data_IF_499078478529
#
_entry.id   IF_499078478529
#
_cell.length_a   1.000
_cell.length_b   1.000
_cell.length_c   1.000
_cell.angle_alpha   90.00
_cell.angle_beta   90.00
_cell.angle_gamma   90.00
#
_symmetry.space_group_name_H-M   'P 1'
#
loop_
_entity.id
_entity.type
_entity.pdbx_description
1 polymer ?
#
# COMPACT_ATOMS: atom_id res chain seq x y z
N UNK A 1 -9.19 11.83 19.51
CA UNK A 1 -9.14 10.78 18.60
C UNK A 1 -7.80 10.55 17.98
N UNK A 2 -6.95 11.30 18.79
CA UNK A 2 -5.65 11.12 18.30
C UNK A 2 -4.99 10.08 18.75
N UNK A 3 -5.10 9.84 20.23
CA UNK A 3 -4.68 8.74 21.05
C UNK A 3 -5.11 7.60 20.83
N UNK A 4 -6.62 7.47 20.15
CA UNK A 4 -6.95 6.28 19.24
C UNK A 4 -6.06 5.56 18.63
N UNK A 5 -5.61 6.61 17.47
CA UNK A 5 -5.00 5.97 16.54
C UNK A 5 -3.54 5.45 16.90
N UNK A 6 -2.76 5.13 17.62
CA UNK A 6 -1.44 5.45 18.72
C UNK A 6 -2.07 3.76 19.14
N UNK A 7 -2.81 3.67 20.03
CA UNK A 7 -3.27 2.38 20.44
C UNK A 7 -3.85 1.37 19.54
N UNK A 8 -4.79 1.75 18.68
CA UNK A 8 -5.11 0.80 17.31
C UNK A 8 -3.74 0.24 16.98
N UNK A 9 -2.63 0.92 16.40
CA UNK A 9 -1.44 0.36 15.79
C UNK A 9 -0.93 -0.30 16.38
N UNK A 10 -0.58 -0.35 17.96
CA UNK A 10 0.15 -1.10 19.14
C UNK A 10 -0.87 -2.64 19.02
N UNK A 11 -2.35 -2.18 18.91
CA UNK A 11 -2.93 -3.51 19.06
C UNK A 11 -2.44 -4.23 17.97
N UNK A 12 -2.55 -3.71 16.72
CA UNK A 12 -2.64 -4.37 15.82
C UNK A 12 -1.04 -4.66 15.52
N UNK A 13 -0.11 -4.57 16.32
CA UNK A 13 1.32 -5.20 16.40
C UNK A 13 1.25 -6.67 17.52
N UNK A 14 0.10 -6.23 18.09
CA UNK A 14 -0.30 -7.34 19.19
C UNK A 14 -0.78 -8.74 18.77
N UNK A 15 -1.37 -8.56 17.79
CA UNK A 15 -1.91 -9.69 16.86
C UNK A 15 -0.48 -10.66 16.48
N UNK A 16 0.60 -9.94 16.26
CA UNK A 16 1.78 -11.02 15.76
C UNK A 16 1.79 -11.63 14.26
N UNK A 17 0.73 -11.28 13.64
CA UNK A 17 0.43 -11.78 12.70
C UNK A 17 1.24 -10.79 11.44
N UNK A 18 2.13 -11.46 10.63
CA UNK A 18 3.19 -10.79 9.89
C UNK A 18 2.55 -9.59 8.77
N UNK A 19 1.62 -10.16 8.14
CA UNK A 19 0.66 -8.96 7.24
C UNK A 19 -0.08 -7.88 8.12
N UNK A 20 -0.81 -8.38 9.31
CA UNK A 20 -0.68 -6.93 10.16
C UNK A 20 0.29 -6.32 10.85
N UNK A 21 0.82 -7.05 10.99
CA UNK A 21 2.55 -6.47 11.62
C UNK A 21 3.20 -5.39 10.35
N UNK A 22 3.17 -5.74 9.03
CA UNK A 22 3.48 -5.14 8.12
C UNK A 22 2.73 -3.96 7.43
N UNK A 23 1.70 -4.18 7.68
CA UNK A 23 0.23 -2.79 7.09
C UNK A 23 0.72 -1.42 8.31
N UNK A 24 1.13 -2.38 9.92
CA UNK A 24 0.91 -1.50 10.59
C UNK A 24 2.31 -0.45 10.59
N UNK A 25 3.71 -1.28 10.16
CA UNK A 25 4.71 -0.40 9.45
C UNK A 25 4.91 0.13 8.47
N UNK A 26 4.24 0.13 7.57
CA UNK A 26 4.04 0.89 6.31
C UNK A 26 3.09 2.44 6.88
N UNK A 27 2.55 1.89 7.55
CA UNK A 27 1.90 3.60 8.27
C UNK A 27 2.29 4.31 8.63
N UNK A 28 3.53 3.56 9.45
CA UNK A 28 4.35 4.17 10.74
C UNK A 28 5.35 5.07 9.73
N UNK A 29 5.94 4.23 8.53
CA UNK A 29 6.71 4.83 7.63
C UNK A 29 6.23 6.02 7.04
N UNK A 30 5.05 5.95 6.55
CA UNK A 30 4.13 7.36 5.93
C UNK A 30 4.36 8.42 6.75
N UNK A 31 3.77 8.17 8.30
CA UNK A 31 4.25 9.08 9.41
C UNK A 31 5.46 9.59 9.44
N UNK A 32 6.33 8.80 9.93
CA UNK A 32 7.86 8.95 9.92
C UNK A 32 8.54 10.45 9.13
N UNK A 33 7.64 9.98 7.45
CA UNK A 33 8.36 11.03 6.39
C UNK A 33 7.54 12.42 6.68
N UNK A 34 6.43 12.28 7.21
CA UNK A 34 5.68 13.92 7.82
C UNK A 34 6.91 14.66 8.52
N UNK A 35 6.98 13.79 9.84
CA UNK A 35 7.38 14.87 10.70
C UNK A 35 8.95 14.12 10.89
N UNK A 36 9.43 13.92 9.56
CA UNK A 36 11.02 13.42 10.10
C UNK A 36 11.73 12.51 11.13
N UNK A 37 10.37 11.79 11.59
CA UNK A 37 11.04 10.70 12.77
C UNK A 37 11.88 9.94 12.51
N UNK A 38 13.06 10.03 13.16
CA UNK A 38 14.29 9.04 12.83
C UNK A 38 14.10 7.63 13.37
N UNK A 39 13.54 7.17 14.58
CA UNK A 39 13.24 6.27 15.23
C UNK A 39 12.17 5.50 14.61
N UNK A 40 11.00 6.43 14.80
CA UNK A 40 9.38 5.57 13.71
C UNK A 40 10.04 5.13 12.20
N UNK A 41 11.04 5.92 11.85
CA UNK A 41 11.47 5.42 10.16
C UNK A 41 12.40 3.77 10.38
N UNK A 42 13.20 4.22 11.43
CA UNK A 42 14.07 2.96 11.45
C UNK A 42 12.90 1.56 12.27
N UNK A 43 12.44 1.82 13.37
CA UNK A 43 11.74 0.78 13.38
C UNK A 43 10.65 0.25 12.50
N UNK A 44 9.93 1.12 11.65
CA UNK A 44 9.57 0.72 10.37
C UNK A 44 9.71 0.13 9.36
N UNK A 45 11.19 0.25 9.03
CA UNK A 45 12.29 -0.20 8.09
C UNK A 45 12.27 -1.30 8.46
N UNK A 46 13.21 -1.46 9.59
CA UNK A 46 13.42 -2.67 10.27
C UNK A 46 12.42 -3.80 10.45
N UNK A 47 11.31 -3.80 10.67
CA UNK A 47 10.20 -4.74 10.63
C UNK A 47 9.68 -4.85 9.39
N UNK A 48 9.94 -4.13 8.76
CA UNK A 48 9.42 -4.57 6.99
C UNK A 48 10.83 -5.42 6.45
N UNK A 49 11.60 -4.96 6.73
CA UNK A 49 13.08 -5.84 6.25
C UNK A 49 13.50 -7.15 6.80
N UNK A 50 12.60 -7.68 7.97
CA UNK A 50 12.80 -8.59 8.62
C UNK A 50 10.96 -9.45 7.89
N UNK A 51 10.29 -9.18 8.03
CA UNK A 51 8.88 -9.40 7.50
C UNK A 51 9.29 -9.76 5.91
N UNK A 52 10.02 -9.58 5.32
CA UNK A 52 10.00 -9.50 3.95
C UNK A 52 10.06 -10.25 3.66
N UNK A 53 10.55 -11.83 3.37
CA UNK A 53 11.14 -12.74 2.60
C UNK A 53 9.93 -13.70 3.12
N UNK A 54 9.57 -13.84 4.91
CA UNK A 54 8.27 -14.58 4.60
C UNK A 54 6.99 -13.79 4.28
N UNK A 55 6.69 -12.67 4.51
CA UNK A 55 5.89 -12.24 3.65
C UNK A 55 5.92 -11.90 1.76
N UNK A 56 6.83 -12.93 0.91
CA UNK A 56 6.73 -12.82 -0.09
C UNK A 56 6.44 -13.79 -0.94
N UNK A 57 7.33 -14.71 0.48
CA UNK A 57 6.73 -16.20 0.62
C UNK A 57 5.31 -16.72 0.38
N UNK A 58 4.50 -16.31 1.25
CA UNK A 58 3.69 -16.46 1.81
C UNK A 58 2.59 -15.43 0.18
N UNK A 59 2.65 -14.56 0.11
CA UNK A 59 2.19 -14.19 -1.45
C UNK A 59 2.48 -14.72 -2.35
N UNK A 60 3.45 -15.46 -2.30
CA UNK A 60 3.94 -16.42 -3.71
C UNK A 60 2.87 -18.13 -3.54
N UNK A 61 2.71 -18.59 -2.31
CA UNK A 61 2.03 -19.74 -1.98
C UNK A 61 0.60 -19.23 -2.22
N UNK A 62 0.13 -17.89 -1.95
CA UNK A 62 -1.49 -17.81 -2.16
C UNK A 62 -1.65 -17.44 -3.59
N UNK A 63 -1.20 -17.47 -4.30
CA UNK A 63 -1.36 -16.95 -5.76
C UNK A 63 -1.17 -18.40 -6.32
N UNK A 64 -0.13 -19.29 -6.23
CA UNK A 64 -0.19 -20.68 -7.14
C UNK A 64 -1.21 -21.17 -6.76
N UNK A 65 -2.06 -20.96 -4.96
CA UNK A 65 -3.34 -21.67 -4.77
C UNK A 65 -4.93 -21.14 -6.19
N UNK A 66 -4.52 -19.58 -5.53
CA UNK A 66 -4.94 -19.03 -7.12
C UNK A 66 -5.15 -19.29 -8.40
N UNK A 67 -3.81 -19.58 -9.03
CA UNK A 67 -3.59 -20.52 -10.07
C UNK A 67 -3.94 -21.78 -10.26
N UNK A 68 -4.55 -22.36 -9.53
CA UNK A 68 -4.47 -24.07 -9.58
C UNK A 68 -3.36 -24.63 -9.87
N UNK A 69 -1.93 -24.44 -9.04
CA UNK A 69 -0.98 -24.68 -9.17
C UNK A 69 -0.57 -25.42 -7.89
N UNK A 70 0.40 -26.66 -7.61
CA UNK A 70 0.36 -27.79 -6.65
C UNK A 70 1.38 -26.87 -5.53
N UNK A 71 1.08 -26.34 -4.55
CA UNK A 71 1.68 -25.35 -3.55
C UNK A 71 2.28 -26.37 -2.53
N UNK A 72 3.61 -26.58 -2.30
CA UNK A 72 3.85 -26.99 -0.64
C UNK A 72 2.88 -26.16 0.37
N UNK A 73 3.36 -26.93 1.49
CA UNK A 73 3.06 -26.63 2.99
C UNK A 73 3.06 -25.13 2.92
N UNK A 74 1.93 -24.26 3.88
CA UNK A 74 2.33 -23.00 3.84
C UNK A 74 3.39 -22.32 4.61
N UNK A 75 4.16 -21.23 4.17
CA UNK A 75 5.58 -20.73 4.47
C UNK A 75 5.50 -20.31 5.62
N UNK A 76 5.82 -21.00 6.90
CA UNK A 76 6.11 -20.98 8.18
C UNK A 76 7.56 -20.06 8.28
N UNK A 77 7.61 -18.66 9.56
CA UNK A 77 8.52 -17.86 9.83
C UNK A 77 8.52 -17.22 11.23
N UNK A 78 9.78 -16.93 11.46
CA UNK A 78 9.86 -16.60 13.21
C UNK A 78 8.29 -15.39 13.44
N UNK A 79 8.53 -15.62 14.49
CA UNK A 79 7.44 -14.33 15.34
C UNK A 79 7.73 -12.73 15.07
N UNK A 80 7.24 -12.15 14.19
CA UNK A 80 7.31 -10.44 14.64
C UNK A 80 8.53 -9.79 15.50
N UNK A 81 9.08 -9.13 15.64
CA UNK A 81 9.83 -8.48 16.60
C UNK A 81 9.42 -6.93 16.60
N UNK A 82 8.46 -6.81 17.31
CA UNK A 82 7.38 -5.49 17.06
C UNK A 82 7.96 -4.55 18.22
N UNK A 83 8.80 -4.86 19.11
CA UNK A 83 9.03 -3.48 20.60
C UNK A 83 9.72 -2.43 19.85
N UNK A 84 10.58 -2.73 19.10
CA UNK A 84 11.32 -1.42 19.02
C UNK A 84 10.16 -0.42 18.01
N UNK A 85 9.37 -0.77 17.09
CA UNK A 85 8.61 0.16 16.52
C UNK A 85 7.11 0.09 17.55
N UNK A 86 6.60 -0.60 18.65
CA UNK A 86 5.89 -0.27 19.36
C UNK A 86 6.70 0.98 20.30
N UNK A 87 7.38 0.76 20.74
CA UNK A 87 8.47 1.94 21.31
C UNK A 87 8.10 3.32 20.67
N UNK A 88 8.63 2.87 19.00
CA UNK A 88 9.24 4.55 18.97
C UNK A 88 7.05 5.25 17.95
N UNK A 89 6.30 4.27 18.43
CA UNK A 89 4.68 4.60 17.83
C UNK A 89 4.37 5.22 19.12
N UNK A 90 4.59 4.96 20.83
CA UNK A 90 4.28 6.03 21.84
C UNK A 90 5.22 7.13 21.87
N UNK A 91 6.50 7.33 21.62
CA UNK A 91 6.70 8.34 21.45
C UNK A 91 6.88 9.52 20.31
N UNK A 92 6.70 9.21 19.47
CA UNK A 92 6.72 9.93 17.73
C UNK A 92 5.47 10.92 18.13
N UNK A 93 5.60 12.22 18.00
CA UNK A 93 4.15 12.46 17.45
C UNK A 93 3.52 12.18 16.52
N UNK A 94 1.82 12.87 16.82
CA UNK A 94 1.21 12.67 15.48
C UNK A 94 1.24 13.58 14.38
N UNK A 95 1.50 13.45 13.22
CA UNK A 95 1.17 14.95 12.07
C UNK A 95 -0.01 15.97 12.33
N UNK A 96 -0.04 16.93 12.32
CA UNK A 96 -1.06 18.01 12.30
C UNK A 96 -1.73 17.69 10.81
N UNK A 97 -2.66 18.37 10.84
CA UNK A 97 -3.32 18.40 9.48
C UNK A 97 -2.57 19.04 8.13
N UNK A 98 -1.99 19.85 8.30
CA UNK A 98 -1.02 20.93 7.30
C UNK A 98 0.20 19.96 7.02
N UNK A 99 0.37 18.97 7.67
CA UNK A 99 1.41 17.88 7.39
C UNK A 99 0.81 17.23 6.74
N UNK A 100 0.04 16.68 6.64
CA UNK A 100 -0.79 15.34 6.13
C UNK A 100 -1.52 15.62 4.66
N UNK A 101 -1.51 17.36 4.31
CA UNK A 101 -2.69 17.94 3.43
C UNK A 101 -1.13 18.16 2.45
N UNK A 102 -0.64 18.50 2.86
CA UNK A 102 0.97 18.75 2.53
C UNK A 102 1.68 17.47 1.69
N UNK A 103 1.79 16.81 2.46
CA UNK A 103 2.51 15.04 2.02
C UNK A 103 1.34 14.78 1.41
N UNK A 104 0.15 14.81 1.28
CA UNK A 104 -1.27 14.16 0.56
C UNK A 104 -0.73 15.05 -0.87
N UNK A 105 -0.89 15.83 -1.40
CA UNK A 105 -0.60 16.70 -2.39
C UNK A 105 0.59 17.12 -2.81
N UNK A 106 1.54 16.25 -2.28
CA UNK A 106 3.12 16.14 -3.03
C UNK A 106 3.06 14.76 -3.53
N UNK A 107 2.51 13.62 -2.79
CA UNK A 107 2.45 12.31 -3.14
C UNK A 107 1.29 12.09 -4.28
N UNK A 108 0.43 13.13 -4.33
CA UNK A 108 -0.87 12.92 -5.60
C UNK A 108 0.04 13.38 -6.68
N UNK A 109 0.08 14.53 -6.98
CA UNK A 109 0.93 15.08 -7.74
C UNK A 109 2.04 14.11 -8.45
N UNK A 110 2.99 13.58 -7.54
CA UNK A 110 4.19 12.27 -8.01
C UNK A 110 3.04 11.29 -8.72
N UNK A 111 1.93 10.68 -8.14
CA UNK A 111 1.28 9.64 -8.55
C UNK A 111 1.30 9.91 -9.82
N UNK A 112 0.75 10.73 -10.23
CA UNK A 112 -0.19 11.72 -11.25
C UNK A 112 0.81 11.35 -12.44
N UNK A 113 2.05 11.99 -11.75
CA UNK A 113 3.13 12.01 -13.19
C UNK A 113 3.85 10.60 -13.44
N UNK A 114 3.44 9.50 -12.80
CA UNK A 114 3.70 8.46 -12.76
C UNK A 114 2.60 7.41 -13.56
N UNK A 115 1.62 8.07 -13.55
CA UNK A 115 0.17 7.72 -14.06
C UNK A 115 0.31 8.17 -15.73
N UNK A 116 0.34 9.42 -15.92
CA UNK A 116 1.12 9.73 -17.49
C UNK A 116 1.97 9.43 -17.72
N UNK A 117 2.77 8.73 -17.60
CA UNK A 117 4.20 8.10 -18.15
C UNK A 117 3.43 7.19 -18.38
N UNK A 118 2.48 6.18 -18.07
CA UNK A 118 1.58 4.92 -18.18
C UNK A 118 0.15 4.81 -19.10
N UNK A 119 -0.09 5.97 -18.80
CA UNK A 119 -1.57 6.02 -19.18
C UNK A 119 -1.71 5.56 -20.91
N UNK A 120 -0.82 5.82 -21.84
CA UNK A 120 -0.65 5.32 -23.03
C UNK A 120 -0.44 3.82 -23.35
N UNK A 121 0.72 3.15 -22.50
CA UNK A 121 1.12 1.77 -22.31
C UNK A 121 -0.22 0.78 -22.10
N UNK A 122 -0.21 0.31 -23.09
CA UNK A 122 -1.48 -1.12 -23.09
C UNK A 122 -1.05 -1.82 -21.85
N UNK A 123 0.54 -2.37 -21.74
CA UNK A 123 1.17 -3.31 -20.78
C UNK A 123 2.01 -2.89 -19.98
N UNK A 124 1.66 -1.65 -18.96
CA UNK A 124 2.73 -1.06 -18.70
C UNK A 124 4.18 -1.79 -17.97
N UNK A 125 5.23 -1.83 -17.93
CA UNK A 125 6.44 -2.34 -17.15
C UNK A 125 5.75 -2.77 -15.88
N UNK A 126 5.98 -3.95 -15.12
CA UNK A 126 5.96 -3.93 -13.93
C UNK A 126 6.25 -3.06 -12.87
N UNK A 127 7.87 -2.55 -12.98
CA UNK A 127 8.70 -1.58 -12.29
C UNK A 127 7.90 0.37 -11.78
N UNK A 128 7.13 0.02 -13.00
CA UNK A 128 6.66 2.08 -13.51
C UNK A 128 5.42 1.72 -12.56
N UNK A 129 4.14 0.27 -12.59
CA UNK A 129 2.78 0.17 -11.87
C UNK A 129 4.12 0.79 -10.72
N UNK A 130 4.81 -0.34 -10.09
CA UNK A 130 5.08 -0.76 -8.52
C UNK A 130 5.65 0.70 -8.06
N UNK A 131 6.20 1.82 -8.83
CA UNK A 131 6.40 3.18 -8.30
C UNK A 131 5.44 4.01 -8.22
N UNK A 132 4.33 3.35 -8.88
CA UNK A 132 2.88 4.63 -8.61
C UNK A 132 2.03 3.97 -7.68
N UNK A 133 1.85 2.08 -7.03
CA UNK A 133 1.84 1.48 -6.10
C UNK A 133 2.20 2.04 -4.69
N UNK A 134 3.69 2.80 -4.62
CA UNK A 134 4.00 3.25 -3.70
C UNK A 134 3.23 4.23 -3.22
N UNK A 135 2.88 5.33 -4.00
CA UNK A 135 2.92 6.70 -4.04
C UNK A 135 0.99 6.16 -3.40
N UNK A 136 0.07 5.67 -4.31
CA UNK A 136 -1.07 5.44 -3.85
C UNK A 136 -1.13 4.46 -2.32
N UNK A 137 -0.61 3.66 -2.06
CA UNK A 137 -0.48 3.40 -0.99
C UNK A 137 -0.14 4.60 0.39
N UNK A 138 0.69 5.62 0.18
CA UNK A 138 0.54 6.92 1.50
C UNK A 138 -0.66 7.42 0.90
N UNK A 139 -0.84 7.72 -0.40
CA UNK A 139 -2.44 8.58 -0.30
C UNK A 139 -3.56 7.97 0.31
N UNK A 140 -3.48 6.49 0.79
CA UNK A 140 -4.68 5.73 1.49
C UNK A 140 -4.97 6.14 2.34
N UNK A 141 -3.46 6.02 3.58
CA UNK A 141 -3.38 6.48 4.56
C UNK A 141 -3.28 8.17 5.07
N UNK A 142 -2.75 8.73 4.14
CA UNK A 142 -3.25 10.66 4.22
C UNK A 142 -4.69 10.64 4.63
N UNK A 143 -5.20 10.38 3.08
CA UNK A 143 -7.00 10.19 3.22
C UNK A 143 -7.65 9.77 4.83
N UNK A 144 -7.17 8.61 5.17
CA UNK A 144 -7.42 7.82 6.16
C UNK A 144 -7.69 8.75 7.39
N UNK A 145 -6.37 9.15 7.52
CA UNK A 145 -6.20 10.17 8.58
C UNK A 145 -6.71 11.75 8.58
N UNK A 146 -7.09 12.01 7.29
CA UNK A 146 -7.74 12.98 6.87
C UNK A 146 -9.25 13.13 6.98
N UNK A 147 -9.75 11.97 8.00
CA UNK A 147 -10.74 10.95 7.85
C UNK A 147 -11.72 11.13 6.05
N UNK A 148 -10.77 11.30 5.61
CA UNK A 148 -11.60 10.77 3.90
C UNK A 148 -11.73 9.39 3.41
N UNK A 149 -12.66 8.78 3.88
CA UNK A 149 -12.68 7.41 4.09
C UNK A 149 -13.08 6.73 2.86
N UNK A 150 -14.00 7.56 1.85
CA UNK A 150 -13.82 7.16 0.66
C UNK A 150 -12.81 7.13 -0.12
N UNK A 151 -12.52 8.23 -0.24
CA UNK A 151 -11.11 8.46 -0.60
C UNK A 151 -9.79 7.25 -0.66
N UNK A 152 -10.11 7.23 1.11
CA UNK A 152 -9.26 6.34 1.34
C UNK A 152 -9.48 4.70 0.60
N UNK A 153 -10.13 4.34 0.56
CA UNK A 153 -10.99 3.16 0.10
C UNK A 153 -10.84 2.84 -0.99
N UNK A 154 -11.15 4.00 -2.35
CA UNK A 154 -10.65 3.84 -3.51
C UNK A 154 -9.41 4.24 -3.94
N UNK A 155 -8.13 4.53 -2.88
CA UNK A 155 -6.98 4.36 -3.26
C UNK A 155 -6.38 3.11 -2.30
N UNK A 156 -6.80 2.48 -1.22
CA UNK A 156 -6.79 1.32 -1.24
C UNK A 156 -7.13 -0.17 -2.11
N UNK A 157 -8.04 0.50 -2.99
CA UNK A 157 -8.65 -0.72 -3.65
C UNK A 157 -7.76 -0.72 -5.00
N UNK A 158 -7.00 0.16 -5.75
CA UNK A 158 -6.34 0.66 -6.21
C UNK A 158 -4.72 0.08 -6.13
N UNK A 159 -4.21 0.20 -4.52
CA UNK A 159 -3.08 0.13 -4.29
C UNK A 159 -3.12 -1.58 -4.05
N UNK A 160 -4.47 -2.67 -3.82
CA UNK A 160 -4.31 -3.99 -4.07
C UNK A 160 -4.16 -4.50 -5.44
N UNK A 161 -5.21 -3.29 -6.51
CA UNK A 161 -5.17 -4.05 -8.02
C UNK A 161 -3.58 -3.83 -8.42
N UNK A 162 -2.86 -2.79 -7.95
CA UNK A 162 -1.58 -2.75 -8.52
C UNK A 162 -0.46 -3.67 -7.73
N UNK A 163 -1.17 -4.07 -6.32
CA UNK A 163 -0.47 -5.12 -6.04
C UNK A 163 -0.42 -6.75 -6.85
N UNK A 164 -1.25 -6.62 -6.98
CA UNK A 164 -1.69 -7.71 -7.74
C UNK A 164 -0.92 -8.10 -8.99
N UNK A 165 -0.94 -6.71 -9.82
CA UNK A 165 -0.18 -6.71 -10.96
C UNK A 165 1.04 -7.18 -10.69
N UNK A 166 1.94 -6.36 -9.48
CA UNK A 166 3.28 -6.56 -9.49
C UNK A 166 3.43 -7.80 -9.01
N UNK A 167 2.68 -8.68 -8.05
CA UNK A 167 2.78 -10.09 -7.59
C UNK A 167 2.79 -11.08 -8.81
N UNK A 168 1.85 -11.01 -9.53
CA UNK A 168 1.65 -11.70 -10.68
C UNK A 168 2.64 -11.83 -11.65
N UNK A 169 3.86 -10.41 -11.92
CA UNK A 169 4.77 -9.93 -13.06
C UNK A 169 5.96 -10.74 -11.97
N UNK A 170 6.23 -10.98 -10.46
CA UNK A 170 7.26 -11.52 -10.26
C UNK A 170 7.52 -12.97 -9.64
N UNK A 171 5.87 -13.86 -9.73
CA UNK A 171 5.74 -15.43 -10.39
C UNK A 171 5.73 -15.46 -11.65
N UNK A 172 5.50 -14.84 -12.34
CA UNK A 172 5.97 -15.55 -14.01
C UNK A 172 5.28 -16.54 -14.26
N UNK A 173 5.93 -16.97 -15.74
CA UNK A 173 4.73 -17.95 -16.18
C UNK A 173 3.82 -17.80 -17.08
N UNK A 174 3.31 -18.32 -18.07
CA UNK A 174 2.33 -18.11 -19.11
C UNK A 174 0.87 -18.02 -18.14
N UNK A 175 0.37 -18.76 -17.10
CA UNK A 175 -0.18 -18.49 -16.11
C UNK A 175 -0.75 -17.19 -15.83
N UNK A 176 0.38 -16.38 -14.96
CA UNK A 176 0.40 -15.19 -14.27
C UNK A 176 0.30 -13.79 -15.30
N UNK A 177 0.99 -14.47 -16.25
CA UNK A 177 1.20 -12.89 -17.18
C UNK A 177 -0.45 -13.00 -18.13
N UNK A 178 -1.17 -14.34 -18.41
CA UNK A 178 -2.47 -13.97 -18.69
C UNK A 178 -3.37 -13.56 -17.76
N UNK A 179 -3.14 -13.99 -16.85
CA UNK A 179 -4.08 -13.41 -15.38
C UNK A 179 -3.73 -11.69 -15.08
N UNK A 180 -2.89 -11.25 -15.57
CA UNK A 180 -2.27 -10.00 -14.96
C UNK A 180 -2.19 -9.16 -16.29
N UNK A 181 -3.10 -9.54 -17.59
CA UNK A 181 -3.72 -9.05 -18.85
C UNK A 181 -5.24 -9.15 -18.84
N UNK A 182 -5.60 -10.21 -18.16
CA UNK A 182 -7.16 -9.97 -18.20
C UNK A 182 -7.12 -8.42 -17.05
N UNK A 183 -6.40 -8.66 -16.23
CA UNK A 183 -7.19 -7.79 -14.70
C UNK A 183 -6.57 -6.14 -15.30
N UNK A 184 -5.78 -5.98 -16.59
CA UNK A 184 -5.17 -3.87 -16.45
C UNK A 184 -6.09 -3.25 -17.32
N UNK A 185 -7.45 -4.29 -17.76
CA UNK A 185 -8.49 -3.25 -18.35
C UNK A 185 -9.28 -2.31 -16.68
N UNK A 186 -9.38 -2.93 -16.19
CA UNK A 186 -10.49 -2.48 -14.75
C UNK A 186 -9.30 -1.78 -14.14
N UNK A 187 -7.77 -1.98 -14.07
CA UNK A 187 -6.59 -1.45 -13.71
C UNK A 187 -6.59 0.01 -14.32
N UNK A 188 -6.85 0.13 -15.83
CA UNK A 188 -6.96 1.41 -16.36
C UNK A 188 -7.97 2.02 -15.79
N UNK A 189 -8.74 1.68 -15.70
CA UNK A 189 -10.44 2.46 -15.74
C UNK A 189 -10.09 2.75 -13.98
N UNK A 190 -9.61 2.50 -13.70
CA UNK A 190 -9.20 2.50 -11.90
C UNK A 190 -8.59 3.83 -11.62
N UNK A 191 -7.31 3.74 -12.60
CA UNK A 191 -6.29 5.14 -12.59
C UNK A 191 -6.94 5.86 -13.39
N UNK A 192 -7.44 5.75 -14.51
CA UNK A 192 -8.24 6.85 -14.81
C UNK A 192 -9.25 7.62 -14.47
N UNK A 193 -9.67 6.98 -13.28
CA UNK A 193 -10.93 7.74 -12.46
C UNK A 193 -9.97 8.09 -11.39
N UNK A 194 -8.86 7.74 -10.66
CA UNK A 194 -7.87 8.24 -9.96
C UNK A 194 -7.41 9.78 -10.26
N UNK A 195 -6.93 9.82 -11.36
CA UNK A 195 -5.58 10.43 -11.80
C UNK A 195 -5.63 11.10 -13.19
N UNK A 196 -7.05 10.59 -13.76
CA UNK A 196 -7.49 11.37 -15.60
C UNK A 196 -7.84 12.61 -15.22
N UNK A 197 -7.98 13.21 -14.15
CA UNK A 197 -8.77 14.30 -14.36
C UNK A 197 -7.47 15.12 -13.87
N UNK A 198 -7.08 16.70 -14.07
CA UNK A 198 -6.25 17.74 -14.16
C UNK A 198 -6.56 18.19 -12.62
N UNK A 199 -7.27 18.19 -11.85
CA UNK A 199 -7.45 18.56 -10.53
C UNK A 199 -8.66 17.09 -9.86
N UNK A 200 -8.23 17.28 -8.58
CA UNK A 200 -8.98 16.29 -7.60
C UNK A 200 -10.49 16.70 -7.45
N UNK A 201 -10.74 18.15 -7.63
CA UNK A 201 -11.88 18.90 -7.15
C UNK A 201 -13.03 18.19 -7.99
N UNK A 202 -13.02 17.76 -9.14
CA UNK A 202 -13.63 16.87 -10.00
C UNK A 202 -13.63 15.52 -9.83
N UNK A 203 -12.94 14.93 -9.14
CA UNK A 203 -12.44 13.14 -9.10
C UNK A 203 -13.87 12.91 -8.19
N UNK A 204 -14.60 12.35 -8.78
CA UNK A 204 -16.17 12.08 -7.92
C UNK A 204 -15.34 10.49 -8.04
N UNK A 205 -14.76 10.24 -6.71
CA UNK A 205 -14.78 9.15 -6.41
C UNK A 205 -15.55 7.86 -5.73
N UNK A 206 -16.97 8.72 -5.63
CA UNK A 206 -18.02 7.86 -5.09
C UNK A 206 -18.74 7.13 -5.81
N UNK A 207 -18.75 7.72 -7.14
CA UNK A 207 -19.74 6.70 -7.91
C UNK A 207 -18.95 5.76 -9.07
N UNK A 208 -17.76 5.70 -8.87
CA UNK A 208 -16.40 5.03 -9.65
C UNK A 208 -16.14 3.65 -9.13
N UNK A 209 -16.45 3.41 -7.83
CA UNK A 209 -16.14 1.82 -7.13
C UNK A 209 -17.13 1.18 -7.31
N UNK A 210 -17.77 0.53 -8.02
CA UNK A 210 -18.77 -0.89 -7.04
C UNK A 210 -18.08 -1.34 -6.01
N UNK A 211 -18.73 -1.47 -4.83
CA UNK A 211 -18.28 -2.28 -3.89
C UNK A 211 -18.31 -3.54 -3.59
#
# INVERSE_FOLDING_TARGET
MRSRIKQQLQQQLDSLDVHQCRKVAKVCEAWARLGAHKALARGAKGLRRDLGAQRDAWVRYQWRLKLGQKAKAPPMGPAPKVEALKAAIRVAPLPDESQLLLGFCRRYRKARRHYLALKSCKHPRPEALHRLRKEVKALAVYSLWLGAKALAAAFKTLGDRLGDDHDLAVLGGQKAKDRRRQQHRQLHVLLRTCFGKKSLRNCDLGSAVPL
#
